data_IF_100702126216
#
_entry.id   IF_100702126216
#
_cell.length_a   1.000
_cell.length_b   1.000
_cell.length_c   1.000
_cell.angle_alpha   90.00
_cell.angle_beta   90.00
_cell.angle_gamma   90.00
#
_symmetry.space_group_name_H-M   'P 1'
#
loop_
_entity.id
_entity.type
_entity.pdbx_description
1 polymer ?
#
# COMPACT_ATOMS: atom_id res chain seq x y z
N UNK A 1 2.65 -17.61 -4.92
CA UNK A 1 2.80 -16.48 -5.61
C UNK A 1 1.94 -15.31 -6.28
N UNK A 2 1.09 -15.01 -5.57
CA UNK A 2 0.05 -14.34 -6.10
C UNK A 2 -0.01 -13.42 -7.44
N UNK A 3 1.01 -12.81 -7.56
CA UNK A 3 1.05 -11.94 -9.06
C UNK A 3 1.23 -12.78 -10.14
N UNK A 4 0.20 -12.51 -11.30
CA UNK A 4 -0.32 -13.38 -12.22
C UNK A 4 0.27 -12.31 -13.40
N UNK A 5 0.63 -10.76 -13.20
CA UNK A 5 1.18 -9.78 -14.42
C UNK A 5 1.44 -8.88 -13.27
N UNK A 6 2.91 -8.39 -13.81
CA UNK A 6 3.80 -7.08 -13.34
C UNK A 6 4.26 -6.42 -14.39
N UNK A 7 3.55 -5.71 -15.56
CA UNK A 7 4.12 -5.07 -16.77
C UNK A 7 3.97 -3.63 -16.47
N UNK A 8 5.07 -2.92 -17.18
CA UNK A 8 4.97 -1.55 -17.50
C UNK A 8 3.93 -1.14 -18.54
N UNK A 9 3.16 -0.37 -18.01
CA UNK A 9 1.70 0.35 -18.71
C UNK A 9 2.71 0.97 -20.13
N UNK A 10 3.81 1.48 -19.82
CA UNK A 10 4.58 2.09 -21.04
C UNK A 10 5.77 1.81 -20.88
N UNK A 11 6.50 1.69 -21.89
CA UNK A 11 7.70 1.87 -21.83
C UNK A 11 8.84 2.90 -20.89
N UNK A 12 9.70 2.38 -19.77
CA UNK A 12 10.46 3.10 -18.99
C UNK A 12 11.53 4.08 -19.25
N UNK A 13 11.65 5.33 -18.97
CA UNK A 13 12.93 5.74 -19.36
C UNK A 13 13.00 6.43 -18.35
N UNK A 14 14.92 6.33 -17.92
CA UNK A 14 15.44 7.05 -16.96
C UNK A 14 14.62 8.52 -15.98
N UNK A 15 14.39 9.44 -17.21
CA UNK A 15 13.89 10.68 -16.87
C UNK A 15 12.49 10.48 -16.53
N UNK A 16 11.96 9.60 -17.01
CA UNK A 16 10.49 9.17 -16.07
C UNK A 16 9.99 10.15 -14.88
N UNK A 17 9.31 10.97 -14.73
CA UNK A 17 9.20 11.03 -13.61
C UNK A 17 7.92 9.94 -12.28
N UNK A 18 7.50 9.46 -13.16
CA UNK A 18 6.17 8.15 -12.77
C UNK A 18 6.52 6.76 -13.69
N UNK A 19 6.72 5.72 -13.47
CA UNK A 19 6.91 4.11 -13.87
C UNK A 19 5.61 3.40 -13.48
N UNK A 20 4.56 4.09 -14.27
CA UNK A 20 3.41 3.23 -14.05
C UNK A 20 3.31 1.93 -14.40
N UNK A 21 3.15 0.99 -13.44
CA UNK A 21 2.54 -0.61 -14.02
C UNK A 21 0.96 -0.84 -14.17
N UNK A 22 0.95 -2.72 -14.20
CA UNK A 22 -0.33 -3.18 -14.45
C UNK A 22 -0.17 -3.99 -13.77
N UNK A 23 -0.60 -4.39 -12.63
CA UNK A 23 -0.54 -5.56 -11.70
C UNK A 23 -1.64 -6.10 -11.78
N UNK A 24 -1.77 -7.49 -12.04
CA UNK A 24 -3.14 -8.08 -12.08
C UNK A 24 -2.60 -9.42 -10.32
N UNK A 25 -3.38 -9.85 -9.44
CA UNK A 25 -3.10 -10.11 -8.57
C UNK A 25 -3.92 -11.43 -8.30
N UNK A 26 -4.30 -12.60 -7.84
CA UNK A 26 -5.06 -13.34 -7.48
C UNK A 26 -4.71 -14.70 -6.76
N UNK A 27 -5.34 -15.05 -5.68
CA UNK A 27 -4.55 -16.22 -4.83
C UNK A 27 -5.40 -15.20 -3.26
N UNK A 28 -5.17 -15.71 -2.08
CA UNK A 28 -5.14 -15.66 -1.08
C UNK A 28 -4.96 -14.46 -0.46
N UNK A 29 -5.65 -13.55 0.59
CA UNK A 29 -5.11 -12.13 0.74
C UNK A 29 -4.36 -12.35 1.47
N UNK A 30 -3.33 -12.82 2.50
CA UNK A 30 -2.13 -13.51 2.66
C UNK A 30 -0.81 -13.14 1.62
N UNK A 31 -1.42 -14.38 0.71
CA UNK A 31 -0.74 -14.18 -0.35
C UNK A 31 -0.29 -13.18 -1.33
N UNK A 32 -1.27 -12.15 -1.25
CA UNK A 32 -1.88 -10.43 -2.03
C UNK A 32 -0.55 -9.88 -1.36
N UNK A 33 -0.80 -10.02 0.14
CA UNK A 33 -0.13 -8.91 0.74
C UNK A 33 1.30 -8.90 1.03
N UNK A 34 2.04 -10.42 0.70
CA UNK A 34 3.34 -10.98 0.87
C UNK A 34 3.69 -10.31 -0.74
N UNK A 35 3.24 -10.93 -1.54
CA UNK A 35 3.77 -10.46 -2.85
C UNK A 35 3.78 -8.51 -3.16
N UNK A 36 2.84 -7.98 -2.81
CA UNK A 36 2.80 -6.89 -3.25
C UNK A 36 3.94 -6.04 -2.34
N UNK A 37 3.87 -6.76 -1.10
CA UNK A 37 4.54 -6.06 -0.25
C UNK A 37 6.01 -6.48 -0.40
N UNK A 38 6.42 -7.75 -1.37
CA UNK A 38 7.53 -7.90 -1.84
C UNK A 38 8.19 -6.63 -2.73
N UNK A 39 7.41 -6.40 -3.28
CA UNK A 39 7.68 -5.63 -4.81
C UNK A 39 7.82 -4.39 -4.15
N UNK A 40 6.95 -3.71 -3.10
CA UNK A 40 6.89 -2.21 -2.45
C UNK A 40 8.80 -2.18 -1.77
N UNK A 41 9.02 -3.44 -1.21
CA UNK A 41 10.19 -3.54 -0.33
C UNK A 41 11.39 -3.20 -1.07
N UNK A 42 11.40 -4.37 -2.55
CA UNK A 42 12.76 -4.69 -3.56
C UNK A 42 12.48 -3.15 -4.41
N UNK A 43 11.53 -3.08 -4.72
CA UNK A 43 11.14 -1.99 -6.07
C UNK A 43 11.35 -0.61 -5.86
N UNK A 44 10.50 -0.46 -4.84
CA UNK A 44 10.58 0.97 -4.30
C UNK A 44 10.82 1.33 -2.61
N UNK A 45 11.68 0.37 -2.43
CA UNK A 45 12.29 1.24 -1.14
C UNK A 45 11.33 1.40 0.12
N UNK A 46 10.20 0.67 -0.15
CA UNK A 46 9.09 1.03 1.14
C UNK A 46 9.27 0.53 2.10
N UNK A 47 9.24 1.62 3.13
CA UNK A 47 9.92 0.87 4.77
C UNK A 47 8.27 0.92 5.68
N UNK A 48 8.44 -0.54 6.60
CA UNK A 48 6.94 -0.11 7.28
C UNK A 48 7.33 0.88 8.32
N UNK A 49 6.35 1.78 8.49
CA UNK A 49 6.08 2.16 9.74
C UNK A 49 5.78 1.88 11.00
N UNK A 50 6.65 2.31 12.44
CA UNK A 50 6.84 2.15 13.58
C UNK A 50 5.09 2.74 14.02
N UNK A 51 4.87 2.05 15.04
CA UNK A 51 3.17 2.17 15.37
C UNK A 51 3.85 3.42 16.87
N UNK A 52 3.54 4.62 17.34
CA UNK A 52 3.57 5.35 18.22
C UNK A 52 3.26 4.73 19.61
N UNK A 53 2.45 4.12 19.84
CA UNK A 53 1.91 3.05 20.64
C UNK A 53 1.25 1.92 20.60
N UNK A 54 2.12 1.09 21.40
CA UNK A 54 2.11 -0.43 21.05
C UNK A 54 0.37 -0.81 21.36
N UNK A 55 -0.25 -0.20 22.51
CA UNK A 55 -1.28 -0.50 22.65
C UNK A 55 -2.42 -0.31 21.59
N UNK A 56 -1.75 0.59 20.75
CA UNK A 56 -3.00 0.95 19.89
C UNK A 56 -3.09 -0.15 18.97
N UNK A 57 -1.45 -0.26 18.43
CA UNK A 57 -0.99 -1.58 17.84
C UNK A 57 -2.03 -2.99 17.74
N UNK A 58 -1.83 -3.35 19.43
CA UNK A 58 -2.69 -4.19 19.96
C UNK A 58 -4.20 -3.97 19.40
N UNK A 59 -4.89 -2.82 19.72
CA UNK A 59 -6.18 -2.30 19.60
C UNK A 59 -7.01 -2.77 17.96
N UNK A 60 -5.92 -2.40 17.50
CA UNK A 60 -6.01 -2.22 15.50
C UNK A 60 -6.05 -3.95 14.98
N UNK A 61 -4.94 -4.47 15.63
CA UNK A 61 -5.22 -5.81 15.27
C UNK A 61 -6.23 -6.62 15.98
N UNK A 62 -6.41 -6.47 16.84
CA UNK A 62 -7.56 -7.00 17.71
C UNK A 62 -8.80 -6.40 16.81
N UNK A 63 -9.01 -5.05 16.44
CA UNK A 63 -10.21 -4.56 15.69
C UNK A 63 -10.55 -4.98 14.08
N UNK A 64 -9.05 -5.37 13.76
CA UNK A 64 -9.23 -5.73 11.91
C UNK A 64 -9.43 -7.72 12.23
N UNK A 65 -9.34 -8.62 13.12
CA UNK A 65 -9.46 -9.55 13.46
C UNK A 65 -11.16 -9.75 13.46
N UNK A 66 -11.90 -8.95 14.39
CA UNK A 66 -13.43 -8.57 14.45
C UNK A 66 -13.94 -8.65 13.22
N UNK A 67 -13.62 -7.53 12.65
CA UNK A 67 -14.34 -6.11 11.86
C UNK A 67 -13.99 -6.70 10.20
N UNK A 68 -12.54 -6.78 10.08
CA UNK A 68 -12.08 -7.24 8.91
C UNK A 68 -11.21 -8.32 8.60
N UNK A 69 -11.30 -9.89 8.59
CA UNK A 69 -10.40 -10.67 8.76
C UNK A 69 -9.35 -10.75 7.45
N UNK A 70 -10.05 -10.77 6.68
CA UNK A 70 -9.49 -10.51 5.06
C UNK A 70 -8.25 -9.30 5.01
N UNK A 71 -8.41 -7.86 5.91
CA UNK A 71 -7.57 -7.19 5.86
C UNK A 71 -6.38 -7.58 7.14
N UNK A 72 -6.65 -8.24 8.03
CA UNK A 72 -5.73 -9.02 8.80
C UNK A 72 -5.11 -9.75 7.79
N UNK A 73 -5.82 -10.69 7.52
CA UNK A 73 -4.80 -11.56 6.65
C UNK A 73 -3.66 -11.24 5.85
N UNK A 74 -4.24 -10.13 4.83
CA UNK A 74 -3.21 -8.83 4.03
C UNK A 74 -2.27 -9.12 4.73
N UNK A 75 -2.24 -8.28 6.07
CA UNK A 75 -1.44 -7.25 6.82
C UNK A 75 -0.33 -8.59 7.17
N UNK A 76 -0.78 -9.67 7.63
CA UNK A 76 0.53 -11.10 7.86
C UNK A 76 0.85 -11.00 6.79
N UNK A 77 0.60 -11.02 5.60
CA UNK A 77 1.66 -11.37 4.37
C UNK A 77 2.39 -10.65 4.20
N UNK A 78 1.96 -9.36 4.13
CA UNK A 78 3.13 -7.93 4.47
C UNK A 78 4.24 -8.32 5.44
N UNK A 79 3.98 -8.47 7.06
CA UNK A 79 4.96 -8.79 7.74
C UNK A 79 5.81 -10.01 7.61
N UNK A 80 5.41 -10.78 7.43
CA UNK A 80 6.18 -11.94 6.74
C UNK A 80 7.15 -11.34 5.45
N UNK A 81 7.01 -10.95 4.29
CA UNK A 81 7.29 -9.74 3.56
C UNK A 81 8.38 -8.82 4.28
N UNK A 82 8.65 -8.42 5.28
CA UNK A 82 9.18 -7.75 5.97
C UNK A 82 9.99 -8.46 7.26
N UNK A 83 10.02 -9.89 7.28
CA UNK A 83 10.64 -10.83 8.34
C UNK A 83 10.23 -10.53 9.34
N UNK A 84 9.38 -10.29 9.67
CA UNK A 84 8.43 -9.62 11.12
C UNK A 84 7.56 -11.15 11.33
N UNK A 85 7.51 -11.16 12.72
CA UNK A 85 5.86 -11.61 13.28
C UNK A 85 4.68 -11.66 12.71
N UNK A 86 3.64 -12.51 12.48
CA UNK A 86 3.11 -12.33 12.34
C UNK A 86 2.00 -11.62 13.07
N UNK A 87 2.32 -11.38 14.77
CA UNK A 87 1.72 -10.67 15.31
C UNK A 87 2.38 -9.83 16.22
N UNK A 88 3.16 -9.03 15.41
CA UNK A 88 4.31 -7.93 15.24
C UNK A 88 3.39 -6.76 15.74
N UNK A 89 3.62 -5.55 17.06
CA UNK A 89 2.71 -4.96 16.98
C UNK A 89 3.77 -3.72 16.78
N UNK A 90 4.98 -3.97 16.45
CA UNK A 90 5.92 -2.74 16.11
C UNK A 90 5.37 -2.05 15.16
N UNK A 91 5.36 -2.40 14.02
CA UNK A 91 4.60 -1.90 12.98
C UNK A 91 3.60 -2.00 12.21
N UNK A 92 3.17 -1.01 11.22
CA UNK A 92 1.75 -0.78 10.35
C UNK A 92 2.18 -1.60 9.80
N UNK A 93 1.55 -3.06 9.24
CA UNK A 93 1.40 -3.52 7.82
C UNK A 93 0.29 -3.47 7.31
N UNK A 94 -0.78 -2.12 7.92
CA UNK A 94 -1.94 -2.05 7.29
C UNK A 94 -1.21 -0.86 6.04
N UNK A 95 -0.53 -0.57 5.72
CA UNK A 95 0.05 0.36 5.29
C UNK A 95 1.58 0.48 4.09
N UNK A 96 1.09 0.30 2.58
CA UNK A 96 2.75 0.21 2.18
C UNK A 96 2.78 1.34 1.66
N UNK A 97 3.40 2.53 2.34
CA UNK A 97 3.84 3.82 1.96
C UNK A 97 4.70 4.25 0.97
N UNK A 98 5.09 4.38 -0.32
CA UNK A 98 6.29 5.08 -1.19
C UNK A 98 5.90 6.31 -1.26
N UNK A 99 6.44 6.97 -1.55
CA UNK A 99 6.69 8.29 -1.93
C UNK A 99 6.10 9.97 -1.05
N UNK A 100 6.48 9.59 0.25
CA UNK A 100 6.02 10.13 1.62
C UNK A 100 7.36 10.62 1.44
N UNK A 101 7.43 12.28 1.85
CA UNK A 101 9.04 12.54 1.80
C UNK A 101 9.42 12.66 3.20
N UNK A 102 9.94 11.53 3.90
CA UNK A 102 9.97 10.64 4.66
C UNK A 102 9.19 11.15 6.47
N UNK A 103 9.69 10.30 7.18
CA UNK A 103 9.42 10.98 8.22
C UNK A 103 9.66 11.99 9.13
N UNK A 104 8.98 13.14 9.43
CA UNK A 104 9.57 14.09 9.88
C UNK A 104 10.14 13.47 11.71
N UNK A 105 11.00 14.57 12.69
CA UNK A 105 11.08 14.11 13.96
C UNK A 105 9.12 14.01 14.77
N UNK A 106 9.05 13.30 15.18
CA UNK A 106 7.88 12.55 16.01
C UNK A 106 6.93 11.57 15.34
N UNK A 107 7.57 11.77 14.33
CA UNK A 107 6.55 10.63 13.16
C UNK A 107 5.88 11.08 12.51
N UNK A 108 5.48 12.79 12.12
CA UNK A 108 5.03 13.66 11.34
C UNK A 108 5.21 13.54 9.87
N UNK A 109 4.24 12.87 9.47
CA UNK A 109 4.54 12.32 7.36
C UNK A 109 4.63 14.03 7.16
N UNK A 110 5.78 14.64 6.25
CA UNK A 110 5.56 15.42 5.22
C UNK A 110 4.58 15.19 4.07
N UNK A 111 3.32 15.24 3.99
CA UNK A 111 2.19 15.15 3.23
C UNK A 111 2.56 15.78 1.61
N UNK A 112 3.10 14.87 1.08
CA UNK A 112 2.72 15.66 -0.52
C UNK A 112 1.43 16.24 -0.82
N UNK A 113 1.07 17.69 -0.91
CA UNK A 113 -0.23 18.14 -0.90
C UNK A 113 -0.79 17.74 -2.24
N UNK A 114 -2.21 16.75 -1.77
CA UNK A 114 -2.60 16.19 -3.21
C UNK A 114 -4.15 17.75 -3.49
N UNK A 115 -3.99 17.53 -5.18
CA UNK A 115 -5.53 18.59 -5.43
C UNK A 115 -6.44 17.63 -6.46
N UNK A 116 -7.13 17.39 -6.27
CA UNK A 116 -8.51 16.80 -6.60
C UNK A 116 -9.50 17.96 -7.16
N UNK A 117 -9.76 17.69 -8.73
CA UNK A 117 -10.25 18.37 -9.38
C UNK A 117 -11.70 17.74 -9.72
N UNK A 118 -13.27 17.74 -9.42
CA UNK A 118 -14.34 17.16 -10.06
C UNK A 118 -15.09 17.74 -10.51
N UNK A 119 -14.88 17.47 -12.05
CA UNK A 119 -15.64 17.94 -12.97
C UNK A 119 -17.16 17.71 -13.57
N UNK A 120 -18.25 18.30 -13.05
CA UNK A 120 -19.41 17.55 -13.88
C UNK A 120 -19.17 16.95 -15.26
N UNK A 121 -19.81 15.79 -15.28
CA UNK A 121 -19.85 15.11 -16.47
C UNK A 121 -20.49 16.02 -17.68
N UNK A 122 -19.77 16.66 -18.54
CA UNK A 122 -19.81 17.84 -19.94
C UNK A 122 -20.87 17.08 -20.95
N UNK A 123 -22.14 17.47 -20.68
CA UNK A 123 -22.87 16.83 -21.74
C UNK A 123 -22.50 17.33 -23.35
N UNK A 124 -21.83 16.23 -24.11
CA UNK A 124 -21.47 16.74 -25.19
C UNK A 124 -22.59 17.60 -25.88
N UNK A 125 -22.59 18.28 -26.77
CA UNK A 125 -23.00 19.53 -27.62
C UNK A 125 -24.08 18.19 -28.38
N UNK A 126 -24.29 17.30 -28.07
CA UNK A 126 -24.81 16.01 -28.44
C UNK A 126 -25.88 15.20 -27.69
N UNK A 127 -25.39 15.69 -26.34
CA UNK A 127 -26.18 14.93 -25.16
C UNK A 127 -25.51 13.55 -24.76
N UNK A 128 -24.47 13.49 -25.46
CA UNK A 128 -24.19 11.87 -24.66
C UNK A 128 -22.64 12.60 -23.81
N UNK A 129 -23.16 11.58 -22.66
CA UNK A 129 -21.63 11.57 -21.35
C UNK A 129 -19.90 11.17 -22.09
#
# INVERSE_FOLDING_TARGET
MAILKNDPVFPFKDEDYCKARHIIVEGSREEIGYDLATIAREEYGAKLRLYRDPVYAEAKRDYLERNWPERLAEAKGVLRAFDLAEDDNTFDPSNLMYDLYGEGEGGRVNFGACTGLVLPHEKTDTGAP
#
